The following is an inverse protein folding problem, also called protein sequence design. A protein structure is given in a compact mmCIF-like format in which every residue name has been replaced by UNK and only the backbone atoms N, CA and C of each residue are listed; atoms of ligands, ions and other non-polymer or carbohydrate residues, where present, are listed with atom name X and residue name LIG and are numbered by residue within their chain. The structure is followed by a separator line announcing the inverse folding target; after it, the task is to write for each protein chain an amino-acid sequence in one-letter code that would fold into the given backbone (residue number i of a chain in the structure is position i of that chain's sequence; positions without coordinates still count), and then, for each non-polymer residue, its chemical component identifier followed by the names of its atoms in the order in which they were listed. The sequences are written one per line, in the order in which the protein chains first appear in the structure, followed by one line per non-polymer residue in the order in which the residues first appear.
data_IF_282416955948
#
_entry.id   IF_282416955948
#
_cell.length_a   1.000
_cell.length_b   1.000
_cell.length_c   1.000
_cell.angle_alpha   90.00
_cell.angle_beta   90.00
_cell.angle_gamma   90.00
#
_symmetry.space_group_name_H-M   'P 1'
#
loop_
_entity.id
_entity.type
_entity.pdbx_description
1 polymer ?
#
# COMPACT_ATOMS: atom_id res chain seq x y z
N UNK A 1 35.61 -8.44 -0.08
CA UNK A 1 34.37 -8.75 -0.62
C UNK A 1 34.02 -7.02 -0.51
N UNK A 2 33.45 -6.41 -1.99
CA UNK A 2 32.91 -5.25 -1.58
C UNK A 2 30.77 -5.70 -0.93
N UNK A 3 30.52 -4.54 -0.42
CA UNK A 3 28.84 -5.38 0.17
C UNK A 3 28.38 -5.44 -0.88
N UNK A 4 27.52 -5.90 -1.34
CA UNK A 4 26.28 -6.42 -2.42
C UNK A 4 25.43 -5.13 -1.71
N UNK A 5 25.12 -3.85 -2.84
CA UNK A 5 24.09 -2.49 -3.15
C UNK A 5 22.64 -3.20 -3.35
N UNK A 6 21.95 -2.98 -2.15
CA UNK A 6 20.63 -3.28 -2.46
C UNK A 6 19.61 -2.04 -2.50
N UNK A 7 19.15 -1.72 -3.75
CA UNK A 7 18.65 -0.33 -3.73
C UNK A 7 16.60 -0.47 -3.70
N UNK A 8 16.50 0.26 -2.43
CA UNK A 8 14.87 0.18 -2.37
C UNK A 8 14.50 1.28 -3.05
N UNK A 9 13.63 1.22 -3.74
CA UNK A 9 12.70 2.25 -4.32
C UNK A 9 11.21 2.34 -3.70
N UNK A 10 10.89 3.71 -3.42
CA UNK A 10 9.85 3.84 -2.58
C UNK A 10 8.93 5.53 -2.94
N UNK A 11 7.96 5.63 -3.10
CA UNK A 11 7.32 6.41 -3.88
C UNK A 11 6.05 6.64 -2.89
N UNK A 12 5.98 5.80 -2.15
CA UNK A 12 4.23 6.35 -1.14
C UNK A 12 4.65 6.30 0.40
N UNK A 13 3.85 6.80 1.39
CA UNK A 13 3.94 6.17 2.48
C UNK A 13 3.53 5.19 2.88
N UNK A 14 2.60 4.58 2.33
CA UNK A 14 1.71 2.91 2.20
C UNK A 14 3.20 1.79 1.80
N UNK A 15 4.03 2.36 1.19
CA UNK A 15 4.83 1.47 0.73
C UNK A 15 6.13 1.84 1.60
N UNK A 16 6.48 2.84 1.90
CA UNK A 16 7.93 3.05 2.88
C UNK A 16 7.51 2.09 4.17
N UNK A 17 6.03 2.27 4.78
CA UNK A 17 5.96 1.52 6.17
C UNK A 17 6.09 -0.16 6.13
N UNK A 18 5.48 -0.72 4.68
CA UNK A 18 6.32 -1.61 4.44
C UNK A 18 7.57 -2.28 4.29
N UNK A 19 7.91 -1.72 3.66
CA UNK A 19 9.79 -1.79 3.18
C UNK A 19 10.30 -1.36 4.67
N UNK A 20 10.14 -0.71 5.67
CA UNK A 20 10.82 0.19 6.30
C UNK A 20 11.89 -0.71 7.46
N UNK A 21 10.65 -1.85 7.49
CA UNK A 21 11.61 -3.62 8.51
C UNK A 21 12.19 -3.79 7.47
N UNK A 22 12.44 -4.05 6.48
CA UNK A 22 13.24 -4.71 5.39
C UNK A 22 14.50 -4.12 5.68
N UNK A 23 14.46 -2.48 4.91
CA UNK A 23 15.84 -1.96 5.16
C UNK A 23 16.65 -1.77 6.32
N UNK A 24 15.90 -1.80 7.60
CA UNK A 24 16.61 -1.86 9.42
C UNK A 24 17.22 -3.29 8.85
N UNK A 25 16.73 -4.61 8.27
CA UNK A 25 17.13 -5.91 8.40
C UNK A 25 18.43 -5.81 7.33
N UNK A 26 18.50 -5.16 6.16
CA UNK A 26 19.78 -4.81 5.11
C UNK A 26 20.89 -3.89 5.58
N UNK A 27 20.39 -2.88 6.70
CA UNK A 27 21.11 -1.99 7.01
C UNK A 27 22.21 -2.05 7.92
N UNK A 28 21.36 -3.40 9.08
CA UNK A 28 22.83 -4.33 9.81
C UNK A 28 23.19 -5.22 9.57
N UNK A 29 22.79 -6.04 8.17
CA UNK A 29 24.06 -6.96 7.28
C UNK A 29 25.03 -6.06 7.46
N UNK A 30 26.18 -7.36 7.39
CA UNK A 30 27.56 -6.77 7.45
C UNK A 30 27.95 -7.00 6.29
N UNK A 31 27.62 -7.93 5.07
CA UNK A 31 27.60 -7.95 3.86
C UNK A 31 26.99 -7.11 2.59
N UNK A 32 25.79 -6.60 3.16
CA UNK A 32 24.89 -5.82 2.53
C UNK A 32 25.38 -4.31 2.41
N UNK A 33 24.79 -3.24 1.48
CA UNK A 33 24.63 -2.26 1.48
C UNK A 33 23.66 -1.35 0.89
N UNK A 34 22.31 -1.14 1.97
CA UNK A 34 21.56 -0.15 1.55
C UNK A 34 21.76 1.25 1.22
N UNK A 35 21.20 1.59 -0.52
CA UNK A 35 20.30 2.37 -0.92
C UNK A 35 19.09 2.70 -1.32
N UNK A 36 18.92 3.94 -0.66
CA UNK A 36 17.15 4.23 -0.64
C UNK A 36 16.82 5.49 -1.89
N UNK A 37 16.12 5.12 -2.52
CA UNK A 37 15.33 6.28 -3.86
C UNK A 37 14.02 6.47 -3.14
N UNK A 38 13.51 7.99 -2.85
CA UNK A 38 12.39 8.42 -2.58
C UNK A 38 12.19 9.42 -3.55
N UNK A 39 10.76 8.83 -4.05
CA UNK A 39 10.13 9.85 -5.11
C UNK A 39 9.22 9.90 -5.07
N UNK A 40 7.88 10.48 -6.05
CA UNK A 40 6.20 10.31 -6.59
C UNK A 40 5.96 10.75 -5.26
N UNK A 41 5.02 10.62 -4.66
CA UNK A 41 4.20 11.46 -3.80
C UNK A 41 5.20 11.82 -2.53
N UNK A 42 6.26 10.90 -2.10
CA UNK A 42 7.31 11.33 -0.67
C UNK A 42 7.67 12.72 -0.68
N UNK A 43 7.85 13.34 -1.96
CA UNK A 43 8.42 14.53 -2.54
C UNK A 43 7.62 15.65 -2.83
N UNK A 44 6.19 15.53 -2.59
CA UNK A 44 5.28 16.65 -3.25
C UNK A 44 4.53 17.04 -1.82
N UNK A 45 4.42 18.52 -1.53
CA UNK A 45 4.18 19.25 -0.74
C UNK A 45 2.42 18.52 -0.50
N UNK A 46 1.95 18.26 -1.48
CA UNK A 46 0.28 18.24 -1.61
C UNK A 46 0.21 16.92 -0.74
N UNK A 47 0.68 16.16 -0.47
CA UNK A 47 1.40 14.56 -0.26
C UNK A 47 1.43 14.40 1.24
N UNK A 48 2.49 15.67 1.76
CA UNK A 48 2.81 15.88 3.43
C UNK A 48 4.42 15.80 2.97
N UNK A 49 5.13 15.43 1.97
CA UNK A 49 6.42 15.82 2.16
C UNK A 49 7.02 14.50 3.11
N UNK A 50 6.24 13.14 2.73
CA UNK A 50 6.59 12.19 3.76
C UNK A 50 7.74 11.56 3.78
N UNK A 51 9.14 12.00 2.68
CA UNK A 51 10.41 11.58 2.60
C UNK A 51 11.32 11.93 4.12
N UNK A 52 10.31 13.09 4.87
CA UNK A 52 10.59 13.15 6.00
C UNK A 52 10.83 12.35 7.43
N UNK A 53 9.50 11.05 7.16
CA UNK A 53 9.58 10.04 7.75
C UNK A 53 10.90 9.44 7.77
N UNK A 54 11.29 8.69 6.17
CA UNK A 54 12.33 8.42 5.68
C UNK A 54 13.62 8.79 6.69
N UNK A 55 13.95 10.02 6.66
CA UNK A 55 14.67 10.67 6.78
C UNK A 55 15.48 10.59 8.43
N UNK A 56 14.01 10.07 9.20
CA UNK A 56 14.23 10.25 10.61
C UNK A 56 15.23 9.10 11.27
N UNK A 57 15.40 7.88 10.27
CA UNK A 57 15.93 6.46 9.95
C UNK A 57 17.18 6.16 9.64
N UNK A 58 16.60 6.48 8.43
CA UNK A 58 17.69 6.54 7.15
C UNK A 58 18.32 7.41 6.59
N UNK A 59 19.31 7.61 5.88
CA UNK A 59 19.90 8.29 4.60
C UNK A 59 19.13 7.66 3.50
N UNK A 60 18.82 9.09 2.92
CA UNK A 60 17.97 8.75 1.33
C UNK A 60 19.53 9.25 0.77
N UNK A 61 19.26 8.33 -0.27
CA UNK A 61 20.66 8.05 -1.19
C UNK A 61 19.86 9.04 -2.68
N UNK A 62 19.42 8.78 -2.99
CA UNK A 62 18.52 10.35 -3.89
C UNK A 62 17.02 10.25 -3.70
N UNK A 63 16.67 11.65 -3.53
CA UNK A 63 15.58 11.99 -4.12
C UNK A 63 15.25 12.35 -5.75
N UNK A 64 13.96 11.82 -6.31
CA UNK A 64 13.86 11.89 -8.06
C UNK A 64 12.30 12.23 -7.84
N UNK A 65 12.25 13.95 -8.09
CA UNK A 65 10.72 14.12 -7.92
C UNK A 65 10.35 14.08 -9.91
N UNK A 66 9.00 13.47 -9.83
CA UNK A 66 8.47 12.90 -11.16
C UNK A 66 6.97 13.26 -10.91
N UNK A 67 6.16 14.04 -9.94
CA UNK A 67 5.54 14.42 -10.27
C UNK A 67 4.87 15.76 -10.76
N UNK A 68 4.46 15.77 -11.48
CA UNK A 68 3.66 17.36 -12.01
C UNK A 68 2.11 17.57 -11.35
N UNK A 69 2.46 19.03 -11.60
CA UNK A 69 1.38 19.28 -10.61
C UNK A 69 -0.47 19.18 -10.77
N UNK A 70 -0.80 18.45 -12.31
CA UNK A 70 -1.64 18.14 -12.19
C UNK A 70 -1.78 16.40 -12.16
N UNK A 71 -2.98 16.19 -11.93
CA UNK A 71 -3.32 14.73 -11.54
C UNK A 71 -4.18 13.56 -13.19
N UNK A 72 -4.56 14.51 -14.23
CA UNK A 72 -4.80 14.04 -15.17
C UNK A 72 -3.62 13.19 -16.16
N UNK A 73 -4.50 12.22 -16.89
CA UNK A 73 -4.20 11.18 -17.59
C UNK A 73 -2.68 11.59 -18.42
N UNK A 74 -2.60 12.87 -18.98
CA UNK A 74 -1.67 13.27 -19.56
C UNK A 74 -0.58 13.35 -18.72
N UNK A 75 -0.44 14.24 -17.88
CA UNK A 75 0.27 14.87 -16.51
C UNK A 75 1.17 13.33 -16.02
N UNK A 76 -0.08 12.68 -15.46
CA UNK A 76 0.76 11.02 -15.23
C UNK A 76 1.60 10.13 -15.98
N UNK A 77 1.63 10.16 -17.63
CA UNK A 77 2.21 9.71 -18.61
C UNK A 77 3.58 10.42 -18.69
N UNK A 78 3.24 11.98 -18.70
CA UNK A 78 4.67 12.56 -18.80
C UNK A 78 5.43 12.43 -17.29
N UNK A 79 4.75 12.10 -16.46
CA UNK A 79 5.25 11.59 -15.29
C UNK A 79 6.16 9.97 -14.89
N UNK A 80 5.73 9.56 -15.95
CA UNK A 80 5.81 8.35 -16.20
C UNK A 80 7.67 8.48 -17.23
N UNK A 81 7.65 9.56 -17.77
CA UNK A 81 8.28 9.26 -19.18
C UNK A 81 9.49 10.29 -18.15
N UNK A 82 9.26 11.49 -17.22
CA UNK A 82 10.24 11.78 -16.51
C UNK A 82 10.48 10.79 -15.40
N UNK A 83 10.16 9.92 -15.33
CA UNK A 83 10.81 8.95 -14.04
C UNK A 83 11.44 7.88 -14.92
N UNK A 84 11.48 7.88 -16.24
CA UNK A 84 11.99 6.65 -16.86
C UNK A 84 13.58 7.69 -16.92
N UNK A 85 13.57 8.72 -17.37
CA UNK A 85 14.98 8.82 -17.34
C UNK A 85 15.57 9.45 -16.84
N UNK A 86 15.02 10.09 -15.41
CA UNK A 86 15.59 9.94 -14.17
C UNK A 86 16.23 9.08 -13.44
N UNK A 87 15.61 8.00 -13.37
CA UNK A 87 16.07 6.43 -12.72
C UNK A 87 16.94 6.01 -13.74
N UNK A 88 17.19 5.79 -15.09
CA UNK A 88 18.40 5.67 -15.94
C UNK A 88 20.20 6.40 -15.01
N UNK A 89 19.63 7.57 -14.79
CA UNK A 89 20.76 8.29 -14.65
C UNK A 89 21.08 8.13 -13.01
N UNK A 90 19.74 7.54 -12.09
CA UNK A 90 20.05 7.61 -10.58
C UNK A 90 20.50 5.87 -11.02
N UNK A 91 20.45 4.66 -11.73
CA UNK A 91 20.83 3.69 -11.43
C UNK A 91 22.25 3.71 -12.37
N UNK A 92 22.39 4.20 -12.89
CA UNK A 92 24.22 4.79 -13.37
C UNK A 92 25.09 5.21 -12.51
N UNK A 93 24.50 6.46 -11.82
CA UNK A 93 25.63 6.62 -10.72
C UNK A 93 25.93 5.95 -9.19
N UNK A 94 24.78 4.52 -8.95
CA UNK A 94 24.05 4.20 -7.91
C UNK A 94 24.73 2.61 -7.98
N UNK A 95 25.07 2.21 -8.78
CA UNK A 95 25.45 0.86 -9.81
C UNK A 95 24.92 -0.27 -8.78
N UNK A 96 23.68 -0.10 -8.41
CA UNK A 96 23.05 -1.00 -7.44
C UNK A 96 22.87 -2.79 -8.30
N UNK A 97 23.42 -3.31 -7.18
CA UNK A 97 23.38 -5.35 -7.70
C UNK A 97 21.98 -5.61 -7.52
N UNK A 98 21.23 -5.16 -6.89
CA UNK A 98 19.98 -5.35 -6.82
C UNK A 98 19.07 -4.08 -6.70
N UNK A 99 17.83 -4.28 -7.07
CA UNK A 99 16.46 -3.41 -7.12
C UNK A 99 15.52 -3.92 -6.25
N UNK A 100 14.55 -3.24 -5.45
CA UNK A 100 13.55 -4.14 -4.66
C UNK A 100 13.09 -2.66 -4.47
N UNK A 101 11.20 -3.00 -5.17
CA UNK A 101 10.00 -2.22 -5.19
C UNK A 101 8.98 -3.14 -5.31
N UNK A 102 7.97 -2.40 -4.28
CA UNK A 102 6.95 -2.84 -3.74
C UNK A 102 5.69 -2.38 -4.63
N UNK A 103 4.55 -3.40 -4.95
CA UNK A 103 3.42 -3.18 -5.69
C UNK A 103 3.15 -2.54 -7.14
N UNK A 104 2.75 -1.76 -6.93
CA UNK A 104 1.48 -1.91 -8.51
C UNK A 104 1.52 -0.40 -8.91
N UNK A 105 2.12 0.55 -8.65
CA UNK A 105 1.88 1.96 -9.05
C UNK A 105 2.90 2.21 -10.15
N UNK A 106 1.91 3.14 -10.64
CA UNK A 106 2.92 3.53 -12.36
C UNK A 106 4.17 4.29 -12.58
N UNK A 107 4.78 4.76 -10.84
CA UNK A 107 5.90 5.07 -10.66
C UNK A 107 6.76 4.15 -10.63
N UNK A 108 6.48 2.55 -10.26
CA UNK A 108 7.26 1.46 -10.58
C UNK A 108 7.42 0.80 -11.78
N UNK A 109 6.42 1.05 -12.37
CA UNK A 109 6.88 0.24 -13.86
C UNK A 109 7.90 1.25 -14.55
N UNK A 110 8.15 2.49 -14.24
CA UNK A 110 9.10 3.53 -14.75
C UNK A 110 10.35 2.36 -14.25
N UNK A 111 10.93 2.16 -12.84
CA UNK A 111 11.42 1.57 -12.32
C UNK A 111 11.92 0.11 -13.11
N UNK A 112 11.04 -0.63 -12.78
CA UNK A 112 10.98 -1.89 -13.54
C UNK A 112 11.48 -1.79 -14.55
N UNK A 113 11.39 -1.14 -15.40
CA UNK A 113 11.31 -0.89 -17.27
C UNK A 113 12.97 -0.54 -17.40
N UNK A 114 13.32 0.52 -16.39
CA UNK A 114 14.29 1.11 -16.82
C UNK A 114 15.72 -0.48 -15.82
N UNK A 115 15.08 -0.86 -14.81
CA UNK A 115 15.88 -2.41 -14.33
C UNK A 115 15.75 -3.38 -15.65
N UNK A 116 14.91 -3.58 -16.22
CA UNK A 116 14.98 -4.79 -17.31
C UNK A 116 16.10 -4.29 -18.29
N UNK A 117 16.11 -3.32 -18.84
CA UNK A 117 17.04 -2.46 -19.86
C UNK A 117 18.30 -2.24 -19.58
N UNK A 118 18.39 -1.87 -18.49
CA UNK A 118 20.14 -2.17 -17.55
C UNK A 118 20.99 -3.36 -17.32
N UNK A 119 20.30 -3.79 -17.21
CA UNK A 119 20.39 -5.82 -17.04
C UNK A 119 20.69 -5.44 -15.15
N UNK A 120 19.72 -5.01 -14.37
CA UNK A 120 19.39 -4.94 -12.98
C UNK A 120 18.64 -5.90 -12.64
N UNK A 121 19.00 -6.74 -11.67
CA UNK A 121 18.48 -7.71 -10.87
C UNK A 121 17.05 -7.16 -10.42
N UNK A 122 16.00 -7.21 -10.68
CA UNK A 122 14.64 -6.47 -9.75
C UNK A 122 14.06 -7.85 -9.52
N UNK A 123 13.41 -7.27 -7.89
CA UNK A 123 12.49 -7.80 -7.14
C UNK A 123 11.14 -7.53 -6.99
N UNK A 124 10.52 -8.02 -6.70
CA UNK A 124 8.75 -7.65 -6.71
C UNK A 124 8.32 -8.27 -5.40
N UNK A 125 8.19 -7.36 -4.45
CA UNK A 125 6.95 -7.59 -3.38
C UNK A 125 5.68 -7.20 -3.71
N UNK A 126 4.89 -7.93 -3.23
CA UNK A 126 3.35 -7.98 -2.96
C UNK A 126 2.81 -8.49 -4.62
N UNK A 127 3.41 -8.93 -5.95
CA UNK A 127 2.97 -9.80 -7.00
C UNK A 127 2.26 -10.42 -6.93
N UNK A 128 1.59 -10.75 -8.13
CA UNK A 128 0.14 -11.95 -8.03
C UNK A 128 -1.09 -11.34 -7.59
N UNK A 129 -1.21 -10.11 -6.79
CA UNK A 129 -2.76 -10.10 -6.34
C UNK A 129 -3.34 -9.25 -7.68
N UNK A 130 -4.43 -9.38 -7.56
CA UNK A 130 -5.82 -8.47 -8.56
C UNK A 130 -6.31 -7.46 -7.85
N UNK A 131 -6.54 -6.12 -8.66
CA UNK A 131 -7.11 -4.99 -8.47
C UNK A 131 -7.68 -4.63 -9.70
N UNK A 132 -9.02 -5.54 -9.98
CA UNK A 132 -9.76 -5.75 -10.95
C UNK A 132 -10.27 -4.22 -11.79
N UNK A 133 -10.43 -3.39 -10.59
CA UNK A 133 -11.12 -2.41 -10.78
C UNK A 133 -10.26 -1.08 -10.81
N UNK A 134 -9.02 -1.03 -11.39
CA UNK A 134 -8.18 -0.02 -11.02
C UNK A 134 -6.89 -0.25 -12.45
N UNK A 135 -5.89 0.48 -12.94
CA UNK A 135 -5.13 0.20 -14.06
C UNK A 135 -3.61 -0.42 -13.05
N UNK A 136 -3.89 -0.68 -11.73
CA UNK A 136 -2.61 -1.04 -10.92
C UNK A 136 -2.43 -2.63 -11.24
N UNK A 137 -3.70 -3.18 -11.93
CA UNK A 137 -3.97 -4.34 -12.03
C UNK A 137 -2.75 -5.14 -13.04
N UNK A 138 -2.75 -4.72 -14.08
CA UNK A 138 -2.04 -5.12 -15.44
C UNK A 138 -0.93 -4.26 -14.87
N UNK A 139 -0.25 -3.36 -14.84
CA UNK A 139 0.83 -2.84 -13.57
C UNK A 139 1.29 -3.69 -13.24
N UNK A 140 1.00 -4.42 -12.31
CA UNK A 140 1.69 -5.06 -11.53
C UNK A 140 2.22 -6.64 -11.69
N UNK A 141 0.83 -6.76 -12.76
CA UNK A 141 1.22 -8.20 -13.53
C UNK A 141 2.48 -7.79 -14.80
N UNK A 142 2.57 -6.91 -15.18
CA UNK A 142 3.88 -6.11 -16.29
C UNK A 142 5.13 -6.51 -15.42
N UNK A 143 4.88 -5.78 -14.31
CA UNK A 143 6.31 -5.28 -13.18
C UNK A 143 6.68 -7.21 -12.97
N UNK A 144 5.69 -7.83 -12.43
CA UNK A 144 5.72 -9.19 -11.90
C UNK A 144 6.62 -9.88 -13.13
N UNK A 145 6.20 -9.41 -14.73
CA UNK A 145 6.60 -10.62 -15.68
C UNK A 145 8.10 -9.90 -15.90
N UNK A 146 8.77 -8.48 -15.25
CA UNK A 146 10.01 -7.70 -15.58
C UNK A 146 10.96 -8.17 -14.28
N UNK A 147 10.26 -9.06 -13.21
CA UNK A 147 11.12 -9.11 -12.28
C UNK A 147 11.47 -10.65 -11.97
N UNK A 148 12.92 -10.94 -11.09
CA UNK A 148 13.40 -12.42 -11.05
C UNK A 148 13.31 -12.91 -9.85
N UNK A 149 13.35 -11.80 -9.17
CA UNK A 149 12.33 -12.64 -7.70
C UNK A 149 11.18 -11.99 -6.93
N UNK A 150 10.35 -12.66 -6.66
CA UNK A 150 8.95 -12.73 -6.27
C UNK A 150 8.66 -12.94 -4.40
N UNK A 151 8.21 -12.38 -4.07
CA UNK A 151 7.56 -12.21 -2.77
C UNK A 151 6.22 -12.00 -2.46
N UNK A 152 5.50 -13.09 -2.44
CA UNK A 152 4.09 -12.96 -2.25
C UNK A 152 3.37 -13.08 -0.84
N UNK A 153 2.08 -12.11 -0.72
CA UNK A 153 1.48 -12.30 1.11
C UNK A 153 0.63 -13.33 0.66
N UNK A 154 0.47 -14.48 0.30
CA UNK A 154 -0.18 -15.20 0.49
C UNK A 154 -0.51 -16.44 -1.08
N UNK A 155 -0.65 -17.93 -0.53
CA UNK A 155 -0.02 -19.05 -1.80
C UNK A 155 -1.35 -18.81 -3.22
N UNK A 156 -2.16 -18.11 -3.13
CA UNK A 156 -2.70 -18.14 -4.02
C UNK A 156 -2.64 -17.08 -5.07
N UNK A 157 -1.89 -16.47 -4.74
CA UNK A 157 -0.70 -15.00 -5.63
C UNK A 157 0.47 -15.79 -6.31
N UNK A 158 1.22 -16.60 -5.16
CA UNK A 158 2.00 -17.48 -5.60
C UNK A 158 1.44 -18.39 -6.95
N UNK A 159 0.26 -18.70 -6.82
CA UNK A 159 -0.13 -19.55 -8.20
C UNK A 159 -0.51 -19.22 -8.74
N UNK A 160 -0.78 -17.41 -9.25
CA UNK A 160 -1.10 -16.83 -9.69
C UNK A 160 -0.08 -16.15 -10.84
N UNK A 161 1.43 -16.03 -10.29
CA UNK A 161 2.65 -15.69 -11.01
C UNK A 161 3.21 -17.23 -11.74
N UNK A 162 2.72 -18.26 -11.24
CA UNK A 162 3.09 -19.30 -11.73
C UNK A 162 2.69 -19.67 -13.18
N UNK A 163 1.34 -19.39 -12.93
CA UNK A 163 0.44 -18.97 -14.38
C UNK A 163 0.93 -17.63 -15.16
N UNK A 164 1.24 -17.07 -14.81
CA UNK A 164 2.25 -16.03 -15.40
C UNK A 164 3.69 -16.58 -16.62
N UNK A 165 3.89 -17.99 -15.91
CA UNK A 165 5.06 -18.69 -16.45
C UNK A 165 6.38 -18.48 -15.54
N UNK A 166 6.00 -17.88 -13.97
CA UNK A 166 7.33 -17.82 -13.27
C UNK A 166 7.88 -19.12 -13.15
N UNK A 167 9.28 -19.09 -13.08
CA UNK A 167 9.72 -20.29 -12.07
C UNK A 167 9.43 -20.16 -10.69
N UNK A 168 9.07 -21.67 -10.03
CA UNK A 168 8.48 -21.97 -9.04
C UNK A 168 9.55 -21.55 -7.74
N UNK A 169 10.92 -21.68 -7.87
CA UNK A 169 11.91 -21.27 -7.21
C UNK A 169 12.14 -19.71 -7.13
N UNK A 170 11.77 -18.92 -8.11
CA UNK A 170 12.20 -17.35 -8.15
C UNK A 170 10.63 -16.72 -7.28
N UNK A 171 9.79 -17.74 -6.72
CA UNK A 171 8.42 -17.41 -5.93
C UNK A 171 8.25 -17.72 -4.46
N UNK A 172 8.49 -16.82 -3.71
CA UNK A 172 8.34 -17.11 -2.39
C UNK A 172 7.10 -16.69 -1.36
N UNK A 173 5.91 -17.24 -1.23
CA UNK A 173 5.14 -17.30 0.25
C UNK A 173 5.77 -16.94 1.43
N UNK A 174 5.43 -15.81 1.27
CA UNK A 174 6.22 -15.03 2.48
C UNK A 174 4.88 -14.20 3.87
N UNK A 175 3.80 -14.40 3.48
CA UNK A 175 2.54 -13.96 4.26
C UNK A 175 2.81 -12.04 3.82
N UNK A 176 1.51 -11.68 4.61
CA UNK A 176 2.37 -10.16 4.75
C UNK A 176 3.33 -9.28 5.16
N UNK A 177 3.72 -8.67 5.11
CA UNK A 177 4.94 -7.45 5.50
C UNK A 177 4.45 -6.63 6.67
N UNK A 178 3.09 -6.53 6.39
CA UNK A 178 2.68 -5.93 7.59
C UNK A 178 2.50 -7.44 8.72
N UNK A 179 2.60 -7.90 8.90
CA UNK A 179 2.98 -8.78 10.13
C UNK A 179 3.97 -8.44 11.64
N UNK A 180 4.72 -8.38 10.50
CA UNK A 180 5.73 -8.33 11.95
C UNK A 180 6.11 -6.74 12.49
N UNK A 181 5.51 -5.92 11.51
CA UNK A 181 5.10 -4.41 12.16
C UNK A 181 3.83 -4.60 12.75
N UNK A 182 2.91 -4.91 12.25
CA UNK A 182 1.73 -5.21 13.80
C UNK A 182 1.92 -5.57 15.01
N UNK A 183 2.70 -7.15 14.99
CA UNK A 183 3.06 -7.90 15.73
C UNK A 183 3.99 -7.33 16.92
N UNK A 184 4.82 -6.55 16.68
CA UNK A 184 5.62 -5.66 17.06
C UNK A 184 5.71 -4.14 17.75
N UNK A 185 4.25 -3.56 17.26
CA UNK A 185 4.17 -1.99 17.37
C UNK A 185 3.12 -1.92 18.85
N UNK A 186 4.02 -0.72 19.46
CA UNK A 186 3.12 -0.24 20.53
C UNK A 186 2.41 0.66 19.83
N UNK A 187 0.91 -0.25 20.65
CA UNK A 187 -0.42 0.53 20.23
C UNK A 187 -0.45 1.59 21.02
N UNK A 188 -1.00 2.91 20.51
CA UNK A 188 -1.91 4.22 20.90
C UNK A 188 -3.16 3.54 21.93
N UNK A 189 -3.23 3.80 23.46
CA UNK A 189 -4.29 3.89 23.66
C UNK A 189 -5.48 4.97 24.04
N UNK A 190 -6.57 5.01 23.88
CA UNK A 190 -8.02 6.10 23.26
C UNK A 190 -7.43 7.48 23.54
N UNK A 191 -6.77 7.58 25.22
CA UNK A 191 -6.17 8.75 25.61
C UNK A 191 -5.05 9.75 24.97
N UNK A 192 -4.40 8.88 24.64
CA UNK A 192 -3.35 8.96 23.55
C UNK A 192 -3.57 9.40 22.35
N UNK A 193 -4.28 8.60 21.69
CA UNK A 193 -5.15 8.55 20.37
C UNK A 193 -5.50 10.11 20.21
N UNK A 194 -6.64 10.26 21.26
CA UNK A 194 -7.14 12.22 21.41
C UNK A 194 -6.23 13.03 21.51
N UNK A 195 -5.38 13.06 22.04
CA UNK A 195 -4.02 13.56 22.36
C UNK A 195 -3.55 14.00 20.55
N UNK A 196 -2.88 12.91 20.37
CA UNK A 196 -2.28 12.68 19.13
C UNK A 196 -2.98 13.39 18.39
N UNK A 197 -4.26 13.35 18.25
CA UNK A 197 -5.51 13.75 17.26
C UNK A 197 -5.73 15.25 16.87
N UNK A 198 -5.78 15.44 18.49
CA UNK A 198 -6.23 16.94 19.01
C UNK A 198 -7.75 16.60 18.70
N UNK A 199 -8.30 15.80 19.35
CA UNK A 199 -9.64 15.34 18.86
C UNK A 199 -10.03 14.47 20.34
N UNK A 200 -10.97 14.69 20.41
CA UNK A 200 -12.55 13.24 21.70
C UNK A 200 -12.71 12.88 20.75
N UNK A 201 -12.60 11.27 20.77
CA UNK A 201 -13.26 10.24 20.02
C UNK A 201 -14.32 9.91 20.70
N UNK A 202 -15.96 9.87 19.88
CA UNK A 202 -16.67 9.25 20.64
C UNK A 202 -17.19 7.71 20.80
N UNK A 203 -18.05 7.50 21.26
CA UNK A 203 -18.29 6.02 21.58
C UNK A 203 -17.83 5.06 20.00
N UNK A 204 -17.84 5.47 18.85
CA UNK A 204 -18.14 4.65 17.72
C UNK A 204 -16.98 5.31 17.15
N UNK A 205 -15.92 4.38 16.04
CA UNK A 205 -15.00 4.93 15.89
C UNK A 205 -15.31 4.55 14.64
N UNK A 206 -15.12 5.46 13.05
CA UNK A 206 -14.65 5.18 12.07
C UNK A 206 -13.67 5.56 11.02
N UNK A 207 -12.65 4.69 10.54
CA UNK A 207 -11.41 5.06 9.53
C UNK A 207 -11.49 4.71 8.46
N UNK A 208 -12.11 5.87 7.52
CA UNK A 208 -12.34 6.22 5.89
C UNK A 208 -11.11 6.48 5.33
N UNK A 209 -10.82 5.80 4.24
CA UNK A 209 -9.96 5.67 3.06
C UNK A 209 -10.74 5.65 1.51
N UNK A 210 -10.85 6.50 0.84
CA UNK A 210 -11.64 6.66 -0.11
C UNK A 210 -10.76 7.08 -1.47
N UNK A 211 -10.28 6.20 -2.50
CA UNK A 211 -9.47 6.86 -3.66
C UNK A 211 -10.49 6.21 -4.81
N UNK A 212 -10.13 7.69 -5.82
CA UNK A 212 -11.03 7.42 -7.18
C UNK A 212 -10.48 6.13 -7.60
N UNK A 213 -11.75 5.99 -8.80
CA UNK A 213 -11.66 4.36 -9.33
C UNK A 213 -10.74 4.74 -10.63
N UNK A 214 -9.68 3.97 -10.86
CA UNK A 214 -8.87 4.43 -12.28
C UNK A 214 -9.35 4.13 -14.05
N UNK A 215 -10.39 3.22 -13.34
CA UNK A 215 -11.17 2.79 -14.76
C UNK A 215 -12.59 3.66 -14.89
N UNK A 216 -12.55 4.53 -13.74
CA UNK A 216 -14.54 4.94 -13.95
C UNK A 216 -14.47 5.75 -13.41
N UNK A 217 -13.75 7.12 -13.12
CA UNK A 217 -13.38 8.57 -12.92
C UNK A 217 -14.59 9.50 -12.98
N UNK A 218 -15.61 9.00 -13.78
CA UNK A 218 -16.46 9.77 -14.50
C UNK A 218 -17.54 10.41 -12.78
N UNK A 219 -17.65 9.34 -12.22
CA UNK A 219 -18.79 9.24 -10.87
C UNK A 219 -17.85 9.83 -9.66
N UNK A 220 -17.05 9.61 -9.60
CA UNK A 220 -16.11 10.01 -8.67
C UNK A 220 -16.19 11.05 -7.36
N UNK A 221 -17.02 12.15 -7.72
CA UNK A 221 -17.84 13.01 -7.36
C UNK A 221 -18.99 12.94 -6.77
N UNK A 222 -19.47 12.09 -7.66
CA UNK A 222 -21.19 11.74 -6.97
C UNK A 222 -20.77 10.31 -5.89
N UNK A 223 -19.88 9.21 -6.18
CA UNK A 223 -20.01 8.69 -4.90
C UNK A 223 -19.20 8.99 -4.03
N UNK A 224 -18.11 9.85 -3.55
CA UNK A 224 -17.79 10.72 -2.50
C UNK A 224 -19.03 11.09 -1.47
N UNK A 225 -19.90 12.18 -2.50
CA UNK A 225 -21.04 12.64 -1.83
C UNK A 225 -21.87 11.50 -2.13
N UNK A 226 -21.89 10.36 -2.10
CA UNK A 226 -23.08 9.56 -1.82
C UNK A 226 -22.58 9.09 -0.35
N UNK A 227 -21.26 8.60 -0.50
CA UNK A 227 -20.55 8.28 1.10
C UNK A 227 -20.71 9.43 2.02
N UNK A 228 -20.24 10.57 2.39
CA UNK A 228 -20.06 11.44 3.26
C UNK A 228 -21.92 11.62 3.67
N UNK A 229 -22.99 11.34 2.44
CA UNK A 229 -24.32 11.82 3.08
C UNK A 229 -24.90 10.77 4.17
N UNK A 230 -24.36 9.65 3.92
CA UNK A 230 -24.40 8.71 4.35
C UNK A 230 -23.68 8.60 5.89
N UNK A 231 -22.46 8.71 5.73
CA UNK A 231 -21.76 9.21 6.89
C UNK A 231 -22.19 10.04 7.71
N UNK A 232 -23.21 10.82 7.79
CA UNK A 232 -23.97 12.17 8.02
C UNK A 232 -24.91 11.94 8.80
N UNK A 233 -25.65 10.61 8.45
CA UNK A 233 -26.35 9.56 9.40
C UNK A 233 -25.90 8.98 10.39
N UNK A 234 -24.92 8.81 10.88
CA UNK A 234 -24.11 8.13 12.14
C UNK A 234 -24.26 9.61 13.14
N UNK A 235 -24.68 8.57 14.29
CA UNK A 235 -25.18 9.48 15.72
C UNK A 235 -23.58 9.02 16.22
N UNK A 236 -23.20 10.13 17.30
CA UNK A 236 -22.27 9.96 18.09
C UNK A 236 -20.90 9.01 17.78
N UNK A 237 -20.42 9.15 16.85
CA UNK A 237 -19.45 8.60 15.80
C UNK A 237 -18.51 9.85 15.51
N UNK A 238 -17.07 9.43 15.94
CA UNK A 238 -16.08 10.11 15.18
C UNK A 238 -15.07 9.58 13.79
N UNK A 239 -15.54 10.30 12.72
CA UNK A 239 -14.95 10.01 11.54
C UNK A 239 -13.59 10.60 11.19
N UNK A 240 -12.82 9.43 11.39
CA UNK A 240 -11.12 10.44 10.88
C UNK A 240 -11.24 9.51 9.64
N UNK A 241 -10.55 10.75 8.44
CA UNK A 241 -10.38 10.28 7.34
C UNK A 241 -8.52 10.26 6.97
N UNK A 242 -8.67 9.64 6.17
CA UNK A 242 -7.12 9.74 5.55
C UNK A 242 -7.17 10.37 3.64
N UNK A 243 -6.41 11.17 3.85
CA UNK A 243 -6.39 11.81 2.05
C UNK A 243 -6.56 10.65 1.03
N UNK A 244 -6.98 10.77 -0.02
CA UNK A 244 -6.32 9.35 -1.48
C UNK A 244 -4.97 9.84 -1.74
N UNK A 245 -4.73 9.30 -2.46
CA UNK A 245 -3.35 8.97 -3.16
C UNK A 245 -3.30 10.10 -4.18
N UNK A 246 -2.08 9.79 -5.21
CA UNK A 246 -1.80 11.03 -6.17
C UNK A 246 -2.18 10.08 -7.40
N UNK A 247 -3.68 9.77 -7.91
CA UNK A 247 -3.92 9.29 -8.90
C UNK A 247 -4.79 10.07 -9.27
N UNK A 248 -5.29 9.58 -10.33
CA UNK A 248 -6.28 10.77 -11.27
C UNK A 248 -7.92 10.95 -10.70
N UNK A 249 -8.26 12.53 -10.42
CA UNK A 249 -9.26 12.93 -9.28
C UNK A 249 -8.98 12.76 -7.83
N UNK A 250 -7.62 12.04 -7.70
CA UNK A 250 -7.34 12.21 -6.11
C UNK A 250 -7.27 13.64 -5.33
N UNK A 251 -6.66 14.62 -6.14
CA UNK A 251 -7.20 15.97 -5.49
C UNK A 251 -8.42 16.37 -5.48
N UNK A 252 -9.31 15.63 -6.27
CA UNK A 252 -11.14 16.29 -6.14
C UNK A 252 -11.58 15.96 -4.99
N UNK A 253 -11.08 14.50 -4.78
CA UNK A 253 -11.64 14.09 -3.22
C UNK A 253 -10.92 14.35 -2.14
N UNK A 254 -9.90 14.71 -2.22
CA UNK A 254 -9.20 15.51 -1.14
C UNK A 254 -10.05 16.96 -0.51
N UNK A 255 -10.10 17.77 -1.95
CA UNK A 255 -10.80 18.86 -1.62
C UNK A 255 -12.30 18.65 -1.34
N UNK A 256 -13.14 17.94 -1.60
CA UNK A 256 -14.53 17.56 -1.10
C UNK A 256 -14.28 17.06 0.47
N UNK A 257 -13.68 16.16 0.62
CA UNK A 257 -12.78 15.92 1.92
C UNK A 257 -12.73 16.60 3.00
N UNK A 258 -11.59 18.48 2.56
CA UNK A 258 -11.25 19.13 3.56
C UNK A 258 -12.56 19.81 3.57
N UNK A 259 -13.43 20.23 3.09
CA UNK A 259 -14.66 21.13 2.93
C UNK A 259 -15.41 20.42 3.81
N UNK A 260 -16.21 18.50 3.75
CA UNK A 260 -16.88 18.42 4.91
C UNK A 260 -15.98 18.54 6.11
N UNK A 261 -14.74 18.16 6.15
CA UNK A 261 -14.23 17.97 7.78
C UNK A 261 -14.22 19.39 8.35
N UNK A 262 -14.54 20.31 7.54
CA UNK A 262 -14.37 22.15 8.43
C UNK A 262 -15.71 22.02 8.48
N UNK A 263 -16.98 22.13 8.22
CA UNK A 263 -18.00 21.60 8.37
C UNK A 263 -18.32 21.02 9.56
N UNK A 264 -18.18 19.65 9.72
CA UNK A 264 -18.50 18.57 10.45
C UNK A 264 -17.12 18.95 11.43
N UNK A 265 -16.30 19.87 11.81
CA UNK A 265 -14.97 19.28 12.86
C UNK A 265 -15.16 18.92 13.79
N UNK A 266 -16.79 19.22 14.56
CA UNK A 266 -16.86 18.41 16.08
C UNK A 266 -16.87 16.82 16.21
N UNK A 267 -17.21 15.88 14.74
CA UNK A 267 -17.28 14.97 14.47
C UNK A 267 -16.02 13.97 13.65
N UNK A 268 -15.79 15.11 12.36
CA UNK A 268 -14.54 14.59 11.60
C UNK A 268 -13.67 15.30 11.14
N UNK A 269 -12.46 14.63 11.25
CA UNK A 269 -11.40 15.42 10.46
C UNK A 269 -10.66 14.46 9.98
N UNK A 270 -10.05 15.26 9.05
CA UNK A 270 -9.02 14.73 7.66
C UNK A 270 -7.06 14.93 8.14
N UNK A 271 -6.65 13.86 7.69
CA UNK A 271 -5.75 13.56 8.19
C UNK A 271 -4.54 13.32 6.65
N UNK A 272 -3.81 14.17 6.40
CA UNK A 272 -2.64 14.06 5.47
C UNK A 272 -1.87 13.16 5.52
N UNK A 273 -1.36 12.84 6.51
CA UNK A 273 -0.92 11.59 7.29
C UNK A 273 -0.84 11.06 8.50
N UNK A 274 -0.99 10.44 9.00
CA UNK A 274 -1.19 9.41 10.50
C UNK A 274 0.18 8.98 10.84
N UNK A 275 0.96 8.51 10.11
CA UNK A 275 1.92 7.32 10.63
C UNK A 275 1.49 6.08 10.80
N UNK A 276 2.28 5.34 11.00
CA UNK A 276 1.35 3.76 10.72
C UNK A 276 1.39 3.41 12.22
N UNK A 277 1.62 4.10 13.07
CA UNK A 277 1.31 4.04 14.98
C UNK A 277 -0.31 4.26 15.42
N UNK A 278 -0.69 5.97 14.81
CA UNK A 278 -1.78 6.18 14.81
C UNK A 278 -2.84 5.35 13.81
N UNK A 279 -2.71 5.35 12.73
CA UNK A 279 -3.55 4.62 12.12
C UNK A 279 -3.40 3.42 12.16
N UNK A 280 -2.61 2.41 12.54
CA UNK A 280 -2.77 0.56 12.99
C UNK A 280 -3.92 1.00 14.52
N UNK A 281 -3.40 2.02 15.41
CA UNK A 281 -4.11 1.94 16.43
C UNK A 281 -5.34 2.58 16.75
N UNK A 282 -5.65 3.36 15.30
CA UNK A 282 -6.90 3.76 15.37
C UNK A 282 -7.96 2.37 14.48
N UNK A 283 -7.30 1.96 13.78
CA UNK A 283 -7.48 0.79 12.97
C UNK A 283 -8.18 -0.19 13.97
N UNK A 284 -7.32 -0.30 14.96
CA UNK A 284 -7.36 -1.47 16.16
C UNK A 284 -8.74 -1.21 17.24
N UNK A 285 -9.00 0.05 16.94
CA UNK A 285 -10.23 0.42 17.93
C UNK A 285 -11.34 0.70 17.34
N UNK A 286 -11.32 1.02 15.82
CA UNK A 286 -12.09 1.23 14.93
C UNK A 286 -13.33 0.20 14.64
N UNK A 287 -14.88 0.92 15.12
CA UNK A 287 -15.99 -0.24 14.78
C UNK A 287 -15.59 -0.45 13.50
N UNK A 288 -15.28 0.46 12.60
CA UNK A 288 -15.24 -0.36 11.01
C UNK A 288 -14.16 0.68 10.50
N UNK A 289 -13.63 0.13 9.45
CA UNK A 289 -12.51 0.96 8.04
C UNK A 289 -14.06 0.90 7.02
N UNK A 290 -14.17 1.76 6.32
CA UNK A 290 -15.17 1.97 5.67
C UNK A 290 -14.43 3.09 4.28
N UNK A 291 -14.44 2.18 2.86
CA UNK A 291 -13.93 2.89 1.44
C UNK A 291 -13.52 1.97 0.70
N UNK A 292 -12.17 2.39 -0.10
CA UNK A 292 -11.85 1.07 -0.94
C UNK A 292 -10.18 1.53 -1.23
N UNK A 293 -9.86 1.09 0.41
CA UNK A 293 -8.28 1.23 0.89
C UNK A 293 -7.41 -0.68 0.95
N UNK A 294 -6.23 -0.55 0.13
CA UNK A 294 -6.39 -2.29 0.37
C UNK A 294 -5.63 -2.21 1.65
N UNK A 295 -5.67 -1.24 2.60
CA UNK A 295 -5.15 -1.53 3.96
C UNK A 295 -6.65 -1.86 4.81
N UNK A 296 -7.80 -1.53 4.06
CA UNK A 296 -9.36 -2.54 4.87
C UNK A 296 -9.24 -3.98 4.12
N UNK A 297 -8.45 -4.63 3.36
CA UNK A 297 -8.46 -5.55 3.32
C UNK A 297 -7.10 -6.74 3.77
N UNK A 298 -5.87 -5.83 3.77
CA UNK A 298 -4.50 -6.43 4.04
C UNK A 298 -4.49 -6.40 5.38
N UNK A 299 -5.11 -5.34 6.06
CA UNK A 299 -4.30 -5.15 7.52
C UNK A 299 -5.28 -5.12 8.25
N UNK A 300 -6.50 -4.64 8.31
CA UNK A 300 -7.96 -4.98 9.36
C UNK A 300 -8.03 -6.65 9.76
N UNK A 301 -7.83 -7.36 8.48
CA UNK A 301 -7.97 -8.72 9.63
C UNK A 301 -6.94 -8.82 10.82
N UNK A 302 -5.75 -8.44 10.61
CA UNK A 302 -4.83 -8.45 11.85
C UNK A 302 -5.23 -7.94 13.07
N UNK A 303 -6.34 -7.24 13.12
CA UNK A 303 -7.45 -6.70 14.21
C UNK A 303 -8.40 -7.16 14.66
N UNK A 304 -9.32 -7.99 13.29
CA UNK A 304 -10.42 -8.26 13.18
C UNK A 304 -11.16 -7.26 12.84
N UNK A 305 -11.13 -6.10 12.52
CA UNK A 305 -11.88 -4.80 12.32
C UNK A 305 -12.60 -5.37 10.96
N UNK A 306 -14.06 -4.83 11.18
CA UNK A 306 -14.65 -4.46 10.08
C UNK A 306 -14.19 -4.22 9.34
N UNK A 307 -14.43 -4.14 7.65
CA UNK A 307 -14.41 -3.55 6.88
C UNK A 307 -15.75 -3.44 5.66
N UNK A 308 -16.15 -2.10 5.51
CA UNK A 308 -17.41 -2.37 4.47
C UNK A 308 -16.06 -1.47 3.04
N UNK A 309 -16.14 -1.88 2.36
CA UNK A 309 -15.18 -2.03 1.32
C UNK A 309 -16.40 -1.90 0.21
N UNK A 310 -15.88 -0.64 -0.43
CA UNK A 310 -16.88 0.26 -1.61
C UNK A 310 -16.51 0.05 -2.66
N UNK A 311 -17.32 -0.63 -3.82
CA UNK A 311 -17.10 -0.97 -5.02
C UNK A 311 -15.96 -1.97 -5.60
N UNK A 312 -15.36 -1.95 -7.08
CA UNK A 312 -14.51 -2.59 -7.71
C UNK A 312 -13.34 -2.48 -7.31
N UNK A 313 -12.95 -1.38 -6.79
CA UNK A 313 -11.01 -1.31 -6.67
C UNK A 313 -10.19 -2.36 -6.04
N UNK A 314 -10.98 -2.83 -5.07
CA UNK A 314 -10.06 -4.17 -4.52
C UNK A 314 -10.90 -5.50 -4.98
N UNK A 315 -11.71 -5.80 -6.22
CA UNK A 315 -12.05 -6.62 -6.69
C UNK A 315 -11.48 -7.52 -7.06
N UNK A 316 -11.22 -9.20 -6.83
CA UNK A 316 -10.09 -10.11 -7.09
C UNK A 316 -9.29 -10.25 -6.15
N UNK A 317 -8.99 -9.11 -4.98
CA UNK A 317 -8.23 -9.62 -4.13
C UNK A 317 -8.63 -10.82 -2.96
N UNK A 318 -8.38 -11.02 -2.29
CA UNK A 318 -8.52 -12.39 -0.76
C UNK A 318 -9.47 -11.53 -0.24
N UNK A 319 -10.96 -12.64 -0.09
CA UNK A 319 -11.20 -11.76 0.75
C UNK A 319 -11.10 -12.00 2.23
N UNK A 320 -11.57 -11.98 3.58
CA UNK A 320 -11.22 -12.68 5.18
C UNK A 320 -13.21 -12.39 5.24
N UNK A 321 -13.13 -12.66 6.42
CA UNK A 321 -14.69 -12.94 6.91
C UNK A 321 -14.99 -11.06 7.25
N UNK A 322 -13.86 -10.26 8.10
CA UNK A 322 -14.45 -8.98 8.22
C UNK A 322 -14.71 -8.37 7.65
N UNK A 323 -14.41 -8.42 6.05
CA UNK A 323 -15.09 -7.54 4.45
C UNK A 323 -16.51 -7.94 4.39
N UNK A 324 -16.77 -6.79 4.15
CA UNK A 324 -18.19 -6.37 3.60
C UNK A 324 -18.33 -5.57 2.20
N UNK A 325 -18.39 -6.67 1.37
CA UNK A 325 -18.11 -5.58 -0.09
C UNK A 325 -19.67 -5.30 -0.17
N UNK A 326 -19.88 -3.86 -1.08
CA UNK A 326 -20.93 -3.07 -1.56
C UNK A 326 -20.82 -2.43 -2.27
N UNK A 327 -21.76 -1.98 -3.13
CA UNK A 327 -21.97 -0.94 -4.17
C UNK A 327 -22.19 0.67 -3.07
N UNK A 328 -21.55 1.63 -3.81
CA UNK A 328 -21.70 2.83 -3.52
C UNK A 328 -23.35 3.28 -3.07
N UNK A 329 -24.11 2.65 -3.65
CA UNK A 329 -25.96 2.47 -3.23
C UNK A 329 -26.38 1.49 -2.15
N UNK A 330 -25.83 0.69 -1.78
CA UNK A 330 -25.87 -0.66 -1.05
C UNK A 330 -25.55 -0.18 0.54
N UNK A 331 -24.67 1.03 0.66
CA UNK A 331 -24.32 1.10 2.35
C UNK A 331 -24.99 1.01 3.30
N UNK A 332 -26.43 1.26 3.17
CA UNK A 332 -27.52 0.62 3.90
C UNK A 332 -27.28 -0.61 4.69
N UNK A 333 -27.78 -1.56 3.74
CA UNK A 333 -27.27 -2.97 3.78
C UNK A 333 -25.95 -3.28 4.76
N UNK A 334 -24.95 -2.46 4.39
CA UNK A 334 -23.59 -2.56 4.58
C UNK A 334 -23.19 -2.57 5.67
N UNK A 335 -23.99 -1.56 6.43
CA UNK A 335 -24.16 -0.91 7.64
C UNK A 335 -24.95 -1.90 8.82
N UNK A 336 -26.47 -2.41 8.03
CA UNK A 336 -27.38 -3.08 8.49
C UNK A 336 -26.05 -4.61 9.02
N UNK A 337 -25.84 -5.12 7.86
CA UNK A 337 -25.13 -6.50 7.99
C UNK A 337 -23.87 -6.42 8.83
N UNK A 338 -23.34 -5.19 8.74
CA UNK A 338 -22.01 -4.74 10.47
C UNK A 338 -22.29 -4.81 11.69
N UNK A 339 -23.88 -4.70 11.93
CA UNK A 339 -24.44 -4.81 13.42
C UNK A 339 -25.49 -6.35 13.19
N UNK A 340 -25.20 -7.05 12.04
CA UNK A 340 -25.97 -8.40 12.09
C UNK A 340 -25.08 -9.16 13.43
N UNK A 341 -26.03 -10.42 14.15
CA UNK A 341 -25.18 -11.32 15.29
C UNK A 341 -24.60 -12.32 14.39
N UNK A 342 -25.32 -12.54 12.67
CA UNK A 342 -24.55 -13.52 11.98
C UNK A 342 -22.89 -12.99 11.61
N UNK A 343 -22.66 -11.74 11.52
CA UNK A 343 -21.30 -11.06 10.80
C UNK A 343 -20.53 -11.17 12.13
N UNK A 344 -20.99 -10.63 13.41
CA UNK A 344 -20.21 -10.51 14.82
C UNK A 344 -19.74 -11.60 15.50
N UNK A 345 -20.44 -12.66 15.02
CA UNK A 345 -20.23 -14.34 15.15
C UNK A 345 -19.11 -14.80 14.25
N UNK A 346 -19.09 -14.62 13.08
CA UNK A 346 -18.09 -15.00 11.53
C UNK A 346 -16.53 -14.00 12.59
N UNK A 347 -16.94 -12.88 12.63
CA UNK A 347 -15.63 -12.20 13.31
C UNK A 347 -14.52 -13.14 14.64
N UNK A 348 -15.90 -13.49 14.94
CA UNK A 348 -14.94 -13.95 15.91
C UNK A 348 -14.10 -15.27 15.86
N UNK A 349 -14.65 -16.04 14.64
CA UNK A 349 -13.89 -17.51 14.75
C UNK A 349 -12.77 -17.47 13.11
N UNK A 350 -12.74 -16.51 12.78
CA UNK A 350 -11.56 -16.55 11.54
C UNK A 350 -10.78 -16.27 11.75
N UNK A 351 -9.67 -16.72 10.97
CA UNK A 351 -7.67 -17.01 11.36
C UNK A 351 -7.75 -16.13 9.78
N UNK A 352 -6.74 -15.66 10.26
CA UNK A 352 -6.16 -14.07 9.12
C UNK A 352 -5.37 -15.00 8.22
N UNK A 353 -5.71 -15.53 7.00
CA UNK A 353 -4.48 -15.99 6.26
C UNK A 353 -3.30 -15.29 5.60
N UNK A 354 -3.33 -13.92 5.77
CA UNK A 354 -2.09 -13.12 5.54
C UNK A 354 -1.08 -13.23 6.71
N UNK A 355 -1.29 -13.79 7.76
CA UNK A 355 -0.70 -13.85 9.35
C UNK A 355 0.39 -15.27 8.65
N UNK A 356 1.43 -15.27 9.20
CA UNK A 356 2.52 -16.59 9.22
C UNK A 356 3.14 -16.37 10.50
N UNK A 357 3.43 -17.03 10.91
CA UNK A 357 4.60 -17.45 11.30
C UNK A 357 6.19 -16.95 11.28
N UNK A 358 6.36 -16.82 10.18
CA UNK A 358 7.87 -16.00 9.40
C UNK A 358 8.05 -14.79 9.62
N UNK A 359 9.34 -14.52 9.73
CA UNK A 359 9.74 -13.16 9.60
C UNK A 359 9.96 -12.76 7.92
N UNK A 360 9.14 -12.01 7.65
CA UNK A 360 9.44 -11.88 5.73
C UNK A 360 10.11 -11.16 5.55
N UNK A 361 11.04 -10.07 6.45
CA UNK A 361 11.60 -9.28 6.11
C UNK A 361 13.27 -9.92 6.34
N UNK A 362 13.55 -10.77 7.31
CA UNK A 362 14.74 -11.96 7.22
C UNK A 362 14.69 -12.60 6.65
N UNK A 363 13.86 -13.20 5.38
CA UNK A 363 13.31 -14.14 5.00
C UNK A 363 13.98 -13.91 3.34
N UNK A 364 13.37 -12.39 3.06
CA UNK A 364 14.08 -11.75 1.75
C UNK A 364 15.18 -11.12 1.39
N UNK A 365 15.63 -10.81 3.02
CA UNK A 365 16.76 -10.39 2.71
C UNK A 365 18.14 -11.38 2.95
N UNK A 366 17.50 -12.48 3.68
CA UNK A 366 18.45 -13.82 3.22
C UNK A 366 18.48 -13.90 1.63
N UNK A 367 17.84 -14.18 1.10
CA UNK A 367 17.18 -14.43 -0.40
C UNK A 367 18.17 -13.31 -1.07
N UNK A 368 17.90 -11.83 -0.70
CA UNK A 368 18.87 -10.92 -1.78
C UNK A 368 20.16 -10.87 -1.46
N UNK A 369 20.83 -11.74 -0.13
CA UNK A 369 21.88 -12.08 0.06
C UNK A 369 22.60 -12.51 -0.59
N UNK A 370 21.83 -14.17 -0.80
CA UNK A 370 21.77 -15.41 -1.59
C UNK A 370 21.67 -15.68 -2.76
N UNK A 371 21.19 -14.75 -3.23
CA UNK A 371 21.04 -14.42 -5.01
C UNK A 371 21.65 -15.02 -5.95
N UNK A 372 21.91 -15.57 -6.45
CA UNK A 372 23.49 -15.97 -7.54
C UNK A 372 22.79 -14.61 -8.50
N UNK A 373 23.72 -13.96 -8.53
CA UNK A 373 23.88 -12.43 -9.75
C UNK A 373 24.62 -12.67 -10.76
N UNK A 374 25.16 -14.00 -11.23
CA UNK A 374 25.88 -13.98 -12.14
C UNK A 374 24.72 -14.74 -13.37
N UNK A 375 23.42 -15.61 -12.64
CA UNK A 375 22.62 -16.36 -13.49
C UNK A 375 21.10 -16.14 -13.33
N UNK A 376 21.00 -15.03 -12.23
CA UNK A 376 19.86 -14.31 -12.08
C UNK A 376 18.75 -13.36 -13.15
N UNK A 377 19.88 -13.27 -13.89
CA UNK A 377 18.95 -12.52 -15.41
C UNK A 377 18.28 -13.42 -16.06
N UNK A 378 18.99 -14.84 -16.48
CA UNK A 378 18.22 -15.24 -17.10
C UNK A 378 17.27 -16.49 -16.65
N UNK A 379 15.77 -15.85 -17.37
CA UNK A 379 14.54 -16.63 -16.86
C UNK A 379 13.49 -16.97 -17.35
N UNK A 380 13.67 -18.44 -17.11
CA UNK A 380 12.80 -19.07 -18.22
C UNK A 380 11.11 -19.19 -17.93
N UNK A 381 10.65 -19.34 -19.17
CA UNK A 381 8.96 -18.95 -19.37
C UNK A 381 8.60 -20.58 -19.09
N UNK A 382 8.18 -20.66 -18.14
CA UNK A 382 7.05 -21.74 -17.41
C UNK A 382 6.24 -22.71 -18.35
N UNK A 383 5.69 -22.94 -19.01
CA UNK A 383 4.58 -23.75 -19.64
C UNK A 383 3.61 -24.68 -18.18
N UNK A 384 2.68 -24.37 -18.14
CA UNK A 384 1.61 -24.89 -17.35
C UNK A 384 0.80 -26.67 -18.02
#
# INVERSE_FOLDING_TARGET
MSKRKICIVSATRAEWYLLRNLCHEIQNDKDLSLQIIATGAHLSPEFGLTYKEIEKEFKITKKIPILLANDDKISLCKSISLAFSAFSDAFEDLNPDTVVILGDRYEMLSVASVCLLMHIPLVHLCGGELTLGAIDDSIRHSISKMAHLHFVSHEIYKKRLLQLGEEEKRVFNIGSLASTIIKNMNFLNKKDLEKALEMKLDKELYLITYHPLTLNVKNTQKEIKTLLKKLDTLKNASLIFTKANADENGLLINEILQNYCQKNSHKAKLFDNLGSQKYLSLMKIAKAMIGNSSSGISESPFFKTPCINIGDRQKGRLRTQNIIDCEINDLDQAFEKLESKEFKQNLKNFKNPYDNDKNPNKFIKTCLKNANLDTILHKNFIDL
#
